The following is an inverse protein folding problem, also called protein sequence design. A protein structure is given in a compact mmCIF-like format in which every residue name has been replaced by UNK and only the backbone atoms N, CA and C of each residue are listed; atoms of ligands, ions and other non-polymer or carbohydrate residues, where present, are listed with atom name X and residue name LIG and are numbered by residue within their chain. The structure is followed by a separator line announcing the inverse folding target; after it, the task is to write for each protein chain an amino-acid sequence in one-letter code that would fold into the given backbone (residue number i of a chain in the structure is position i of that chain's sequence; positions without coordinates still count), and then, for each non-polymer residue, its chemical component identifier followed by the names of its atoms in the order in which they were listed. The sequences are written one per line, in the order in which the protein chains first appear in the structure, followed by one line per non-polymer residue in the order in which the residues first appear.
data_IF_390443993885
#
_entry.id   IF_390443993885
#
_cell.length_a   1.000
_cell.length_b   1.000
_cell.length_c   1.000
_cell.angle_alpha   90.00
_cell.angle_beta   90.00
_cell.angle_gamma   90.00
#
_symmetry.space_group_name_H-M   'P 1'
#
loop_
_entity.id
_entity.type
_entity.pdbx_description
1 polymer ?
#
# COMPACT_ATOMS: atom_id res chain seq x y z
N UNK A 1 -23.10 -9.47 6.51
CA UNK A 1 -22.50 -8.69 6.21
C UNK A 1 -22.35 -7.17 6.73
N UNK A 2 -23.53 -6.21 7.16
CA UNK A 2 -23.18 -4.97 7.37
C UNK A 2 -22.79 -5.48 8.75
N UNK A 3 -23.51 -6.39 9.89
CA UNK A 3 -22.89 -6.13 11.07
C UNK A 3 -21.30 -6.70 11.34
N UNK A 4 -21.12 -7.44 10.07
CA UNK A 4 -19.49 -7.51 10.49
C UNK A 4 -18.74 -6.43 9.85
N UNK A 5 -19.31 -5.34 9.33
CA UNK A 5 -18.24 -4.43 8.74
C UNK A 5 -18.06 -3.46 9.83
N UNK A 6 -19.42 -3.60 10.36
CA UNK A 6 -19.70 -2.55 11.59
C UNK A 6 -18.87 -3.12 12.76
N UNK A 7 -18.47 -4.29 13.10
CA UNK A 7 -17.68 -4.86 13.62
C UNK A 7 -16.03 -4.93 13.33
N UNK A 8 -15.84 -4.59 11.93
CA UNK A 8 -14.42 -4.48 11.76
C UNK A 8 -14.18 -2.60 11.74
N UNK A 9 -15.07 -1.72 11.75
CA UNK A 9 -15.07 -0.62 12.21
C UNK A 9 -14.45 0.10 13.74
N UNK A 10 -15.49 -0.71 14.55
CA UNK A 10 -15.31 -1.15 15.67
C UNK A 10 -14.25 -1.38 16.08
N UNK A 11 -13.33 -2.37 16.22
CA UNK A 11 -12.66 -3.21 16.33
C UNK A 11 -11.24 -2.42 15.80
N UNK A 12 -11.20 -1.68 15.05
CA UNK A 12 -10.17 -0.68 13.96
C UNK A 12 -10.08 0.44 15.04
N UNK A 13 -10.72 0.75 15.96
CA UNK A 13 -10.30 1.75 17.33
C UNK A 13 -9.50 1.20 18.44
N UNK A 14 -9.04 -0.33 18.50
CA UNK A 14 -8.05 -0.63 19.28
C UNK A 14 -7.05 -0.56 18.76
N UNK A 15 -5.96 0.05 18.46
CA UNK A 15 -5.05 0.47 18.16
C UNK A 15 -3.95 -0.43 18.24
N UNK A 16 -3.62 -2.05 18.38
CA UNK A 16 -3.16 -3.01 18.36
C UNK A 16 -2.93 -3.67 16.99
N UNK A 17 -1.78 -4.49 17.14
CA UNK A 17 -1.77 -5.24 16.08
C UNK A 17 -2.81 -6.21 15.82
N UNK A 18 -2.85 -7.02 16.56
CA UNK A 18 -4.40 -8.06 16.86
C UNK A 18 -5.15 -7.51 16.49
N UNK A 19 -5.83 -6.23 16.50
CA UNK A 19 -6.84 -5.36 16.14
C UNK A 19 -6.90 -5.22 14.79
N UNK A 20 -5.89 -5.21 14.19
CA UNK A 20 -5.84 -4.99 12.78
C UNK A 20 -5.71 -6.41 12.34
N UNK A 21 -4.94 -7.57 12.82
CA UNK A 21 -5.30 -8.83 12.51
C UNK A 21 -6.20 -9.37 12.20
N UNK A 22 -7.26 -9.13 13.18
CA UNK A 22 -8.99 -9.19 12.97
C UNK A 22 -10.01 -8.53 12.03
N UNK A 23 -9.18 -7.36 12.00
CA UNK A 23 -9.26 -6.67 10.88
C UNK A 23 -9.76 -7.20 10.01
N UNK A 24 -8.45 -7.59 9.72
CA UNK A 24 -7.60 -7.91 7.95
C UNK A 24 -8.44 -9.24 7.60
N UNK A 25 -8.84 -10.20 8.37
CA UNK A 25 -9.06 -11.74 8.50
C UNK A 25 -10.63 -11.17 8.02
N UNK A 26 -11.67 -10.64 8.70
CA UNK A 26 -12.83 -10.10 8.96
C UNK A 26 -13.27 -9.64 7.68
N UNK A 27 -12.29 -8.91 7.01
CA UNK A 27 -11.91 -7.78 5.50
C UNK A 27 -12.01 -9.03 4.60
N UNK A 28 -11.35 -10.12 4.76
CA UNK A 28 -10.94 -11.12 3.38
C UNK A 28 -12.28 -11.91 3.71
N UNK A 29 -12.73 -12.17 4.63
CA UNK A 29 -13.99 -13.12 4.78
C UNK A 29 -14.98 -12.66 4.07
N UNK A 30 -15.35 -11.41 4.29
CA UNK A 30 -16.33 -10.92 3.40
C UNK A 30 -16.28 -10.76 2.11
N UNK A 31 -14.87 -10.52 1.53
CA UNK A 31 -14.78 -10.41 0.37
C UNK A 31 -15.04 -11.73 -0.03
N UNK A 32 -14.16 -12.76 0.50
CA UNK A 32 -14.79 -14.14 -0.13
C UNK A 32 -16.06 -14.48 -0.07
N UNK A 33 -16.93 -14.22 0.72
CA UNK A 33 -18.76 -14.28 0.76
C UNK A 33 -19.19 -13.26 -0.30
N UNK A 34 -18.46 -12.23 -0.93
CA UNK A 34 -19.44 -11.19 -1.53
C UNK A 34 -17.96 -10.69 -2.19
N UNK A 35 -17.31 -11.25 -3.59
CA UNK A 35 -16.41 -10.94 -4.34
C UNK A 35 -16.72 -9.25 -4.78
N UNK A 36 -17.80 -9.30 -5.26
CA UNK A 36 -18.43 -7.63 -5.77
C UNK A 36 -18.30 -6.74 -4.62
N UNK A 37 -17.89 -6.66 -3.56
CA UNK A 37 -17.89 -5.77 -2.57
C UNK A 37 -18.77 -4.91 -2.42
N UNK A 38 -20.07 -5.44 -2.23
CA UNK A 38 -20.83 -4.01 -1.90
C UNK A 38 -20.36 -3.30 -0.71
N UNK A 39 -19.59 -3.34 -0.35
CA UNK A 39 -19.62 -2.79 1.45
C UNK A 39 -17.93 -1.92 0.95
N UNK A 40 -17.57 -1.53 0.14
CA UNK A 40 -16.36 -0.96 -0.28
C UNK A 40 -15.05 -1.45 0.67
N UNK A 41 -15.30 -2.80 1.21
CA UNK A 41 -14.07 -3.13 1.99
C UNK A 41 -13.20 -3.48 1.28
N UNK A 42 -13.26 -3.89 0.06
CA UNK A 42 -11.44 -3.77 -0.65
C UNK A 42 -10.53 -2.58 -0.51
N UNK A 43 -11.02 -1.61 -0.67
CA UNK A 43 -10.11 -0.32 -0.11
C UNK A 43 -9.25 -0.07 0.60
N UNK A 44 -9.82 -0.65 2.39
CA UNK A 44 -8.92 -0.52 3.48
C UNK A 44 -7.86 -1.71 3.44
N UNK A 45 -8.12 -2.93 2.39
CA UNK A 45 -7.56 -4.40 3.03
C UNK A 45 -5.73 -3.92 2.72
N UNK A 46 -5.76 -3.54 1.39
CA UNK A 46 -4.24 -3.13 1.28
C UNK A 46 -3.66 -2.32 2.61
N UNK A 47 -3.98 -1.35 3.25
CA UNK A 47 -3.32 -0.39 4.45
C UNK A 47 -3.22 -1.23 5.38
N UNK A 48 -4.03 -2.17 5.85
CA UNK A 48 -4.17 -3.39 7.05
C UNK A 48 -3.10 -4.22 6.89
N UNK A 49 -2.96 -4.67 5.31
CA UNK A 49 -1.59 -5.36 5.44
C UNK A 49 -0.20 -4.85 5.71
N UNK A 50 -0.35 -3.51 5.17
CA UNK A 50 0.66 -2.74 5.38
C UNK A 50 1.42 -2.25 7.04
N UNK A 51 0.07 -2.53 7.77
CA UNK A 51 0.08 -1.83 9.17
C UNK A 51 0.50 -3.16 10.00
N UNK A 52 0.65 -4.22 9.21
CA UNK A 52 1.50 -5.50 10.05
C UNK A 52 2.59 -6.19 9.26
N UNK A 53 2.98 -5.30 8.18
CA UNK A 53 4.50 -5.28 7.61
C UNK A 53 4.68 -6.61 6.50
N UNK A 54 2.96 -6.75 6.27
CA UNK A 54 3.12 -7.51 5.07
C UNK A 54 2.75 -7.00 3.63
N UNK A 55 3.93 -6.23 3.09
CA UNK A 55 3.85 -5.31 2.54
C UNK A 55 3.63 -6.49 1.03
N UNK A 56 4.54 -7.41 0.90
CA UNK A 56 4.32 -8.04 -0.47
C UNK A 56 2.48 -8.67 -0.18
N UNK A 57 1.75 -9.28 0.44
CA UNK A 57 0.90 -9.52 0.50
C UNK A 57 -0.52 -8.54 0.19
N UNK A 58 0.18 -7.03 0.29
CA UNK A 58 -0.85 -6.10 -0.08
C UNK A 58 -0.42 -5.44 -1.41
N UNK A 59 0.76 -6.04 -1.97
CA UNK A 59 1.28 -5.73 -3.21
C UNK A 59 0.53 -6.79 -3.99
N UNK A 60 0.29 -7.88 -3.57
CA UNK A 60 0.16 -9.58 -4.51
C UNK A 60 -1.50 -9.11 -4.90
N UNK A 61 -2.15 -8.49 -3.37
CA UNK A 61 -3.76 -8.39 -3.23
C UNK A 61 -4.16 -7.24 -4.64
N UNK A 62 -3.50 -5.90 -4.73
CA UNK A 62 -3.27 -4.94 -5.39
C UNK A 62 -3.08 -5.37 -6.67
N UNK A 63 -2.49 -6.16 -7.11
CA UNK A 63 -2.13 -6.53 -8.67
C UNK A 63 -3.06 -7.63 -8.67
N UNK A 64 -3.69 -8.36 -7.96
CA UNK A 64 -4.82 -9.00 -8.16
C UNK A 64 -5.88 -8.57 -9.25
N UNK A 65 -6.27 -7.52 -8.38
CA UNK A 65 -7.63 -7.00 -9.01
C UNK A 65 -7.02 -6.06 -10.06
N UNK A 66 -5.42 -5.59 -10.23
CA UNK A 66 -5.01 -4.85 -11.41
C UNK A 66 -4.79 -5.80 -12.68
N UNK A 67 -4.57 -6.94 -12.33
CA UNK A 67 -4.60 -7.76 -13.72
C UNK A 67 -6.07 -8.79 -13.76
N UNK A 68 -6.39 -9.25 -12.97
CA UNK A 68 -7.58 -10.10 -12.84
C UNK A 68 -8.81 -9.92 -12.51
N UNK A 69 -8.55 -8.98 -11.39
CA UNK A 69 -9.94 -8.32 -11.07
C UNK A 69 -10.92 -7.18 -12.31
N UNK A 70 -10.58 -7.07 -13.36
CA UNK A 70 -11.36 -6.37 -14.46
C UNK A 70 -12.84 -6.35 -14.68
N UNK A 71 -12.82 -5.49 -15.57
CA UNK A 71 -14.65 -5.69 -15.98
C UNK A 71 -14.96 -6.71 -16.50
N UNK A 72 -14.09 -7.92 -16.89
CA UNK A 72 -14.74 -8.96 -17.43
C UNK A 72 -14.27 -10.30 -16.49
N UNK A 73 -14.21 -9.97 -15.18
CA UNK A 73 -14.12 -10.65 -14.59
C UNK A 73 -15.42 -11.08 -13.90
N UNK A 74 -16.60 -12.35 -13.54
CA UNK A 74 -17.61 -12.73 -13.29
C UNK A 74 -17.64 -12.55 -11.48
N UNK A 75 -17.97 -11.47 -10.80
CA UNK A 75 -17.99 -11.60 -9.70
C UNK A 75 -18.79 -12.59 -8.85
N UNK A 76 -19.82 -13.01 -9.42
CA UNK A 76 -20.29 -13.98 -8.98
C UNK A 76 -19.97 -15.23 -9.09
N UNK A 77 -19.34 -15.67 -10.01
CA UNK A 77 -18.74 -16.93 -10.13
C UNK A 77 -17.73 -17.53 -8.85
N UNK A 78 -18.11 -18.33 -7.77
CA UNK A 78 -17.17 -18.78 -6.84
C UNK A 78 -16.33 -19.52 -6.97
N UNK A 79 -16.54 -20.28 -8.23
CA UNK A 79 -15.32 -20.98 -8.86
C UNK A 79 -13.99 -20.89 -9.11
N UNK A 80 -14.59 -19.27 -9.92
CA UNK A 80 -13.11 -18.90 -10.47
C UNK A 80 -11.98 -18.32 -9.22
N UNK A 81 -11.02 -18.43 -9.79
CA UNK A 81 -9.68 -18.00 -8.89
C UNK A 81 -9.80 -16.69 -8.39
N UNK A 82 -9.36 -16.57 -6.91
CA UNK A 82 -9.60 -15.33 -6.27
C UNK A 82 -8.62 -14.66 -5.42
N UNK A 83 -7.78 -13.93 -5.23
CA UNK A 83 -6.58 -13.62 -4.62
C UNK A 83 -5.88 -14.37 -4.54
N UNK A 84 -5.68 -15.04 -5.50
CA UNK A 84 -4.88 -16.45 -5.80
C UNK A 84 -3.30 -16.05 -6.47
N UNK A 85 -2.63 -14.71 -6.48
CA UNK A 85 -1.19 -14.51 -6.60
C UNK A 85 -0.74 -14.37 -5.42
N UNK A 86 0.63 -14.65 -5.44
CA UNK A 86 1.54 -14.80 -4.47
C UNK A 86 2.72 -14.64 -4.90
N UNK A 87 3.70 -13.28 -4.55
CA UNK A 87 4.80 -13.12 -4.71
C UNK A 87 5.47 -12.34 -5.94
N UNK A 88 4.18 -11.77 -6.72
CA UNK A 88 4.56 -10.88 -7.71
C UNK A 88 5.68 -10.12 -7.71
N UNK A 89 6.05 -9.62 -8.61
CA UNK A 89 7.38 -8.81 -8.43
C UNK A 89 7.02 -7.35 -8.34
N UNK A 90 7.03 -6.89 -6.74
CA UNK A 90 6.59 -5.63 -6.63
C UNK A 90 7.69 -4.53 -7.09
N UNK A 91 8.83 -4.59 -7.72
CA UNK A 91 9.47 -3.99 -8.42
C UNK A 91 8.67 -3.49 -10.06
N UNK A 92 8.41 -4.35 -10.54
CA UNK A 92 7.63 -4.19 -11.78
C UNK A 92 6.95 -2.04 -12.17
N UNK A 93 6.51 -1.59 -13.14
CA UNK A 93 5.78 -0.70 -13.47
C UNK A 93 4.66 -0.55 -13.16
N UNK A 94 4.40 0.94 -13.15
CA UNK A 94 3.03 0.79 -12.53
C UNK A 94 1.87 0.83 -13.92
N UNK A 95 0.80 0.12 -13.08
CA UNK A 95 0.06 -0.41 -13.97
C UNK A 95 -0.93 0.78 -14.23
N UNK A 96 -1.24 1.70 -15.38
CA UNK A 96 -2.51 2.55 -15.63
C UNK A 96 -3.32 2.05 -15.96
N UNK A 97 -4.58 1.95 -15.25
CA UNK A 97 -6.03 1.87 -15.55
C UNK A 97 -7.09 2.54 -15.48
N UNK A 98 -7.93 2.99 -16.33
CA UNK A 98 -8.51 4.34 -15.61
C UNK A 98 -9.73 3.64 -14.77
N UNK A 99 -9.84 2.78 -14.01
CA UNK A 99 -10.34 2.99 -12.87
C UNK A 99 -9.77 2.16 -11.31
N UNK A 100 -8.60 2.40 -11.11
CA UNK A 100 -7.84 1.93 -10.17
C UNK A 100 -8.04 2.68 -9.20
N UNK A 101 -8.71 2.13 -8.27
CA UNK A 101 -9.10 2.73 -7.00
C UNK A 101 -7.86 3.44 -6.13
N UNK A 102 -8.28 4.51 -5.72
CA UNK A 102 -7.28 5.74 -5.42
C UNK A 102 -6.50 5.37 -4.16
N UNK A 103 -7.27 4.33 -3.41
CA UNK A 103 -6.75 3.41 -2.12
C UNK A 103 -5.64 3.01 -2.81
N UNK A 104 -5.59 1.91 -3.52
CA UNK A 104 -4.95 1.29 -3.73
C UNK A 104 -3.48 1.88 -4.42
N UNK A 105 -3.89 2.76 -4.98
CA UNK A 105 -2.79 3.55 -5.78
C UNK A 105 -2.02 3.94 -4.30
N UNK A 106 -2.54 4.73 -3.55
CA UNK A 106 -2.03 5.15 -1.73
C UNK A 106 -1.27 3.93 -0.97
N UNK A 107 -1.70 2.75 -1.00
CA UNK A 107 -1.09 1.96 -0.51
C UNK A 107 -0.27 1.34 -2.06
N UNK A 108 -0.16 0.94 -3.08
CA UNK A 108 0.85 0.50 -3.83
C UNK A 108 2.40 1.90 -3.27
N UNK A 109 1.81 3.04 -3.44
CA UNK A 109 2.64 4.39 -3.26
C UNK A 109 3.29 4.38 -2.53
N UNK A 110 2.67 3.62 -1.18
CA UNK A 110 3.71 3.50 0.34
C UNK A 110 4.34 1.80 0.36
N UNK A 111 3.85 1.34 -0.06
CA UNK A 111 4.79 0.07 -0.70
C UNK A 111 6.24 0.77 -1.53
N UNK A 112 5.87 1.02 -2.51
CA UNK A 112 7.12 1.60 -3.37
C UNK A 112 8.24 2.48 -2.82
N UNK A 113 7.46 3.49 -2.02
CA UNK A 113 8.41 4.27 -0.48
C UNK A 113 9.57 3.72 0.34
N UNK A 114 8.48 2.48 1.08
CA UNK A 114 8.95 1.57 1.55
C UNK A 114 9.99 0.80 1.24
N UNK A 115 9.84 -0.04 0.20
CA UNK A 115 11.17 -0.84 -0.84
C UNK A 115 11.86 0.06 -1.56
N UNK A 116 11.99 1.45 -1.45
CA UNK A 116 13.05 1.98 -1.98
C UNK A 116 13.55 2.33 -0.94
N UNK A 117 13.17 2.99 0.01
CA UNK A 117 13.71 3.43 1.54
C UNK A 117 14.83 2.01 1.87
N UNK A 118 14.31 0.69 1.81
CA UNK A 118 15.16 -0.51 2.27
C UNK A 118 16.35 -0.58 1.60
N UNK A 119 16.36 -0.06 -0.13
CA UNK A 119 17.23 0.01 -1.27
C UNK A 119 17.83 0.92 -0.48
N UNK A 120 17.84 2.17 -0.68
CA UNK A 120 18.70 3.57 -0.07
C UNK A 120 18.88 2.96 1.16
N UNK A 121 18.66 2.00 2.15
CA UNK A 121 19.28 1.53 3.49
C UNK A 121 20.70 0.81 3.24
N UNK A 122 20.00 -0.49 2.38
CA UNK A 122 21.33 -1.27 1.78
C UNK A 122 21.97 -0.86 1.03
N UNK A 123 22.28 0.16 -0.21
CA UNK A 123 22.54 0.94 -0.54
C UNK A 123 23.46 1.67 0.51
N UNK A 124 23.66 2.29 1.61
CA UNK A 124 24.25 2.69 2.52
C UNK A 124 25.11 2.21 3.44
N UNK A 125 24.80 1.11 3.48
CA UNK A 125 25.20 0.09 3.86
C UNK A 125 26.47 -0.94 3.61
N UNK A 126 26.50 -0.80 1.70
CA UNK A 126 27.39 -1.40 1.00
C UNK A 126 28.44 -0.53 1.14
N UNK A 127 27.37 0.65 1.08
CA UNK A 127 28.95 1.86 1.03
C UNK A 127 29.65 2.14 2.31
N UNK A 128 29.45 1.31 3.29
CA UNK A 128 30.51 1.55 4.90
C UNK A 128 30.90 -0.09 4.97
N UNK A 129 30.76 -0.52 4.17
CA UNK A 129 31.09 -2.26 3.69
C UNK A 129 30.95 -2.85 2.06
N UNK A 130 32.07 -2.68 1.62
CA UNK A 130 31.75 -2.78 0.49
C UNK A 130 32.04 -3.93 -0.15
N UNK A 131 32.95 -4.84 1.30
CA UNK A 131 32.66 -5.80 0.71
C UNK A 131 31.81 -6.79 1.12
N UNK A 132 30.69 -6.27 1.64
CA UNK A 132 29.78 -7.57 2.43
C UNK A 132 29.27 -8.48 1.54
N UNK A 133 28.90 -9.95 2.19
CA UNK A 133 29.14 -11.11 1.38
C UNK A 133 27.14 -10.73 1.43
N UNK A 134 26.23 -12.15 0.69
CA UNK A 134 25.03 -12.25 0.50
C UNK A 134 24.53 -12.31 1.66
N UNK A 135 25.29 -13.15 2.58
CA UNK A 135 24.59 -13.40 3.87
C UNK A 135 24.60 -11.90 4.74
N UNK A 136 25.33 -11.63 4.87
CA UNK A 136 25.74 -10.33 5.65
C UNK A 136 24.69 -9.35 5.38
N UNK A 137 24.13 -9.26 3.77
CA UNK A 137 22.76 -8.30 3.57
C UNK A 137 22.04 -8.65 3.59
N UNK A 138 21.42 -9.49 3.65
CA UNK A 138 20.38 -10.67 4.06
C UNK A 138 20.30 -10.35 5.55
N UNK A 139 21.31 -10.73 6.47
CA UNK A 139 21.02 -10.37 7.75
C UNK A 139 20.46 -9.08 8.08
N UNK A 140 21.29 -7.78 7.53
CA UNK A 140 21.08 -6.61 7.10
C UNK A 140 19.14 -5.97 7.27
N UNK A 141 19.30 -6.90 6.44
CA UNK A 141 17.89 -6.79 5.62
C UNK A 141 16.78 -7.26 6.70
N UNK A 142 17.20 -8.24 7.46
CA UNK A 142 15.97 -8.83 8.84
C UNK A 142 16.26 -8.18 9.78
N UNK A 143 16.90 -6.99 9.87
CA UNK A 143 16.99 -6.62 10.95
C UNK A 143 16.54 -5.01 10.48
N UNK A 144 16.86 -4.62 9.42
CA UNK A 144 16.70 -3.13 8.98
C UNK A 144 15.00 -2.72 7.56
N UNK A 145 14.89 -3.46 7.40
CA UNK A 145 13.88 -3.26 6.29
C UNK A 145 12.58 -2.96 7.08
N UNK A 146 12.14 -1.87 6.46
CA UNK A 146 10.67 -1.89 6.94
C UNK A 146 9.54 -2.02 5.90
N UNK A 147 10.03 -3.20 5.20
CA UNK A 147 9.36 -4.05 4.41
C UNK A 147 9.52 -5.77 4.03
N UNK A 148 8.86 -6.68 4.02
CA UNK A 148 9.20 -8.15 4.18
C UNK A 148 9.67 -8.36 2.79
N UNK A 149 9.41 -7.15 1.27
CA UNK A 149 9.60 -7.91 0.24
C UNK A 149 10.59 -8.25 0.09
N UNK A 150 11.77 -7.42 0.34
CA UNK A 150 13.04 -7.87 -0.19
C UNK A 150 13.91 -9.36 0.84
N UNK A 151 13.40 -9.74 1.98
CA UNK A 151 13.26 -10.60 2.36
C UNK A 151 13.00 -12.18 1.60
N UNK A 152 12.04 -11.92 0.77
CA UNK A 152 11.86 -12.97 -0.35
C UNK A 152 12.39 -12.63 -1.69
N UNK A 153 13.24 -11.76 -1.87
CA UNK A 153 14.27 -11.38 -3.57
C UNK A 153 15.67 -11.74 -3.13
N UNK A 154 15.94 -12.69 -2.56
CA UNK A 154 17.63 -13.05 -2.54
C UNK A 154 18.16 -12.80 -4.08
N UNK A 155 17.83 -12.60 -4.91
CA UNK A 155 17.89 -12.25 -6.39
C UNK A 155 18.67 -10.93 -6.69
N UNK A 156 18.01 -10.06 -5.56
CA UNK A 156 18.04 -8.18 -5.47
C UNK A 156 18.68 -8.08 -4.78
N UNK A 157 18.95 -8.53 -3.28
CA UNK A 157 19.58 -8.40 -1.95
C UNK A 157 21.16 -8.51 -2.47
N UNK A 158 21.53 -9.77 -3.27
CA UNK A 158 22.73 -10.10 -4.09
C UNK A 158 23.47 -9.31 -4.68
N UNK A 159 22.78 -8.07 -5.15
CA UNK A 159 23.08 -7.38 -6.00
C UNK A 159 24.16 -6.42 -5.07
N UNK A 160 25.36 -5.57 -5.96
CA UNK A 160 26.09 -4.86 -5.22
C UNK A 160 26.00 -3.42 -5.55
N UNK A 161 25.01 -3.09 -6.43
CA UNK A 161 24.75 -1.66 -6.51
C UNK A 161 22.97 -1.32 -6.59
N UNK A 162 22.31 -0.42 -6.07
CA UNK A 162 20.69 -0.30 -5.93
C UNK A 162 20.09 0.91 -6.49
N UNK A 163 21.28 1.55 -6.96
CA UNK A 163 21.06 2.88 -7.51
C UNK A 163 19.95 3.26 -8.35
N UNK A 164 19.77 2.33 -9.86
CA UNK A 164 19.11 1.99 -10.94
C UNK A 164 17.44 1.40 -10.63
N UNK A 165 17.58 0.32 -9.47
CA UNK A 165 16.36 0.00 -9.00
C UNK A 165 15.60 1.34 -8.05
N UNK A 166 16.61 1.98 -7.24
CA UNK A 166 16.80 3.34 -6.68
C UNK A 166 15.50 4.16 -7.27
N UNK A 167 16.39 4.71 -8.45
CA UNK A 167 15.89 5.74 -9.52
C UNK A 167 14.72 5.16 -10.18
N UNK A 168 14.15 3.74 -10.66
CA UNK A 168 13.56 3.37 -11.17
C UNK A 168 12.05 3.64 -10.13
N UNK A 169 12.13 3.38 -9.09
CA UNK A 169 11.21 3.34 -7.58
C UNK A 169 10.65 5.06 -7.36
N UNK A 170 11.73 5.69 -7.43
CA UNK A 170 11.37 7.12 -7.34
C UNK A 170 10.73 7.36 -8.71
N UNK A 171 10.53 6.91 -9.74
CA UNK A 171 9.75 7.35 -11.08
C UNK A 171 8.42 7.06 -10.83
N UNK A 172 8.43 5.76 -10.20
CA UNK A 172 7.15 5.17 -10.26
C UNK A 172 6.00 5.87 -9.03
N UNK A 173 6.98 6.46 -7.78
CA UNK A 173 5.98 6.93 -6.58
C UNK A 173 6.08 7.90 -7.35
N UNK A 174 6.64 8.87 -8.49
CA UNK A 174 5.92 10.47 -8.86
C UNK A 174 5.31 10.27 -9.89
N UNK A 175 5.37 9.25 -10.47
CA UNK A 175 4.01 8.92 -11.30
C UNK A 175 2.65 8.70 -10.84
N UNK A 176 2.70 7.85 -9.55
CA UNK A 176 1.41 7.32 -8.82
C UNK A 176 1.15 8.73 -7.99
N UNK A 177 1.89 9.42 -7.65
CA UNK A 177 1.57 10.99 -7.38
C UNK A 177 0.95 11.90 -8.12
N UNK A 178 1.16 11.94 -9.04
CA UNK A 178 0.61 12.51 -10.38
C UNK A 178 -0.45 12.17 -10.70
N UNK A 179 -0.87 10.39 -10.44
CA UNK A 179 -2.18 9.99 -10.97
C UNK A 179 -3.51 10.15 -9.83
N UNK A 180 -2.67 10.26 -8.32
CA UNK A 180 -3.62 10.44 -7.30
C UNK A 180 -3.88 12.44 -7.42
N UNK A 181 -3.14 12.84 -7.97
CA UNK A 181 -3.57 14.38 -7.57
C UNK A 181 -4.27 14.69 -8.68
N UNK A 182 -4.66 13.85 -9.94
CA UNK A 182 -5.68 14.15 -11.17
C UNK A 182 -6.78 13.46 -10.71
N UNK A 183 -6.67 12.34 -10.11
CA UNK A 183 -8.16 11.33 -9.62
C UNK A 183 -8.54 12.42 -8.79
N UNK A 184 -7.74 12.87 -7.74
CA UNK A 184 -8.33 13.67 -6.65
C UNK A 184 -7.70 14.30 -5.97
N UNK A 185 -7.53 15.87 -6.00
CA UNK A 185 -6.82 17.00 -5.43
C UNK A 185 -6.95 17.07 -4.17
N UNK A 186 -7.99 16.42 -3.16
CA UNK A 186 -8.40 17.12 -1.69
C UNK A 186 -7.06 15.62 -1.33
N UNK A 187 -6.46 14.86 -2.09
CA UNK A 187 -5.64 13.65 -1.33
C UNK A 187 -4.68 14.61 -0.66
N UNK A 188 -3.93 15.21 -1.25
CA UNK A 188 -2.63 16.09 -0.60
C UNK A 188 -2.99 16.63 0.54
N UNK A 189 -3.45 17.62 0.52
CA UNK A 189 -4.07 18.79 1.85
C UNK A 189 -3.86 17.88 2.86
N UNK A 190 -4.79 16.52 2.60
CA UNK A 190 -4.75 15.81 4.08
C UNK A 190 -3.77 14.91 4.47
N UNK A 191 -2.81 14.57 4.07
CA UNK A 191 -1.47 14.06 4.00
C UNK A 191 -0.36 14.79 4.67
N UNK A 192 -0.82 16.53 4.09
CA UNK A 192 0.09 17.73 4.87
C UNK A 192 -0.70 18.09 6.09
N UNK A 193 -1.97 18.46 6.25
CA UNK A 193 -2.39 18.35 7.28
C UNK A 193 -3.21 17.33 7.76
N UNK A 194 -3.62 16.56 9.01
CA UNK A 194 -4.23 15.09 8.97
C UNK A 194 -5.54 15.58 9.81
N UNK A 195 -5.41 17.03 10.65
CA UNK A 195 -6.37 17.28 11.20
C UNK A 195 -7.48 18.32 10.29
N UNK A 196 -7.11 18.53 8.99
CA UNK A 196 -8.20 18.62 8.10
C UNK A 196 -9.48 18.02 7.59
N UNK A 197 -8.96 16.09 8.53
CA UNK A 197 -9.98 14.86 8.27
C UNK A 197 -10.11 14.48 9.31
N UNK A 198 -9.60 14.32 10.41
CA UNK A 198 -9.61 13.60 11.22
C UNK A 198 -11.15 13.77 11.98
N UNK A 199 -11.88 14.67 12.26
CA UNK A 199 -13.27 14.49 12.74
C UNK A 199 -14.03 14.02 11.39
N UNK A 200 -13.91 14.23 10.49
CA UNK A 200 -15.20 14.24 9.02
C UNK A 200 -15.24 12.79 9.22
N UNK A 201 -16.77 12.58 9.16
CA UNK A 201 -17.31 10.86 8.72
C UNK A 201 -18.49 11.12 7.52
N UNK A 202 -17.84 10.61 6.13
CA UNK A 202 -18.74 10.95 5.43
C UNK A 202 -19.87 9.86 5.46
N UNK A 203 -21.13 10.49 4.78
CA UNK A 203 -21.95 9.23 4.65
C UNK A 203 -22.29 8.58 3.00
N UNK A 204 -22.04 9.95 2.13
CA UNK A 204 -21.87 10.13 0.42
C UNK A 204 -20.38 10.23 0.31
N UNK A 205 -20.02 10.08 -1.23
CA UNK A 205 -19.04 10.80 -2.04
C UNK A 205 -19.45 10.21 -3.56
N UNK A 206 -18.72 11.10 -4.18
CA UNK A 206 -18.48 10.84 -5.27
C UNK A 206 -16.83 10.96 -6.24
N UNK A 207 -16.73 10.19 -6.91
CA UNK A 207 -15.32 9.80 -7.58
C UNK A 207 -14.95 11.42 -7.34
N UNK A 208 -13.46 11.70 -7.12
CA UNK A 208 -13.15 12.81 -7.20
C UNK A 208 -13.47 14.02 -5.56
N UNK A 209 -14.31 14.02 -4.96
CA UNK A 209 -14.83 14.23 -4.26
C UNK A 209 -13.98 14.79 -3.19
N UNK A 210 -14.39 15.65 -1.81
CA UNK A 210 -13.42 15.55 -1.00
C UNK A 210 -14.02 14.92 0.27
N UNK A 211 -15.25 14.17 -0.08
CA UNK A 211 -16.05 13.05 0.93
C UNK A 211 -15.14 11.41 0.20
N UNK A 212 -14.83 11.59 -1.01
CA UNK A 212 -13.91 9.93 -1.10
C UNK A 212 -12.58 10.67 -0.95
N UNK A 213 -11.96 11.62 -1.10
CA UNK A 213 -10.33 11.96 0.58
C UNK A 213 -10.24 11.48 1.53
N UNK A 214 -11.43 12.18 1.97
CA UNK A 214 -11.75 11.91 3.76
C UNK A 214 -11.90 10.04 4.14
N UNK A 215 -13.03 9.59 2.97
CA UNK A 215 -13.08 8.17 3.12
C UNK A 215 -12.02 7.39 3.24
N UNK A 216 -10.76 7.67 1.71
CA UNK A 216 -9.57 7.21 1.54
C UNK A 216 -8.41 7.25 3.02
N UNK A 217 -8.27 8.69 3.51
CA UNK A 217 -8.00 8.87 4.13
C UNK A 217 -8.19 8.13 5.59
N UNK A 218 -9.42 7.97 5.97
CA UNK A 218 -9.53 7.35 6.91
C UNK A 218 -8.89 5.41 7.06
N UNK A 219 -9.30 5.30 5.81
CA UNK A 219 -8.58 3.67 5.41
C UNK A 219 -7.00 3.65 5.62
N UNK A 220 -6.45 4.79 4.97
CA UNK A 220 -5.30 4.40 4.79
C UNK A 220 -4.16 5.50 5.90
N UNK A 221 -4.57 6.45 6.60
CA UNK A 221 -4.04 7.01 7.34
C UNK A 221 -2.94 6.28 8.26
N UNK A 222 -3.55 5.79 9.15
CA UNK A 222 -2.29 4.54 10.03
C UNK A 222 -1.39 4.04 9.10
N UNK A 223 -1.47 3.24 8.28
CA UNK A 223 -0.61 2.89 7.35
C UNK A 223 0.37 3.74 7.11
N UNK A 224 0.33 4.89 6.70
CA UNK A 224 1.20 6.10 6.48
C UNK A 224 1.72 6.65 7.41
N UNK A 225 0.80 7.00 8.87
CA UNK A 225 1.55 7.78 10.07
C UNK A 225 2.37 6.63 10.84
N UNK A 226 2.69 5.32 10.66
CA UNK A 226 3.54 5.11 11.17
C UNK A 226 4.82 4.08 10.47
N UNK A 227 4.73 4.72 9.20
CA UNK A 227 5.91 5.01 8.48
C UNK A 227 6.31 6.37 8.82
N UNK A 228 7.28 7.26 9.41
CA UNK A 228 7.95 8.29 9.46
C UNK A 228 8.68 8.55 8.13
N UNK A 229 9.60 7.66 7.47
CA UNK A 229 10.47 8.28 6.26
C UNK A 229 9.42 8.09 5.14
N UNK A 230 8.61 7.85 5.05
CA UNK A 230 7.66 7.53 3.53
C UNK A 230 6.99 8.36 4.37
N UNK A 231 5.86 9.50 4.93
CA UNK A 231 5.51 10.50 5.09
C UNK A 231 6.52 11.75 4.87
N UNK A 232 7.84 11.70 5.13
CA UNK A 232 8.70 12.91 5.23
C UNK A 232 8.69 12.89 3.64
N UNK A 233 9.45 11.38 2.91
CA UNK A 233 9.37 11.63 1.56
C UNK A 233 7.99 12.42 0.69
N UNK A 234 7.47 11.71 0.73
CA UNK A 234 5.89 12.41 0.20
C UNK A 234 5.66 13.96 0.13
N UNK A 235 5.81 14.29 1.49
CA UNK A 235 5.55 15.70 1.94
C UNK A 235 6.61 16.63 1.10
N UNK A 236 8.01 15.92 0.54
CA UNK A 236 9.29 16.51 0.04
C UNK A 236 8.87 16.91 -1.32
N UNK A 237 8.11 16.17 -1.85
CA UNK A 237 7.13 15.81 -3.39
C UNK A 237 6.23 16.92 -3.66
N UNK A 238 5.38 16.82 -1.81
CA UNK A 238 4.33 17.97 -2.64
C UNK A 238 4.74 19.43 -2.14
N UNK A 239 5.60 19.59 -1.54
CA UNK A 239 5.98 21.17 -1.12
C UNK A 239 6.98 21.15 -2.58
N UNK A 240 7.27 20.49 -3.62
CA UNK A 240 8.04 20.90 -4.54
C UNK A 240 7.54 20.55 -5.93
N UNK A 241 6.38 20.47 -5.80
CA UNK A 241 5.40 20.69 -6.89
C UNK A 241 4.23 22.25 -6.78
N UNK A 242 4.51 22.53 -5.78
CA UNK A 242 3.83 24.08 -5.78
C UNK A 242 4.66 25.10 -6.30
#
# INVERSE_FOLDING_TARGET
MQARHDYISAILNVRTGEAVEIALKESLDLLRLCRGDNLGVRSQVPALYLRLGRDQEAYDFIKWYAVKGDSKYDWRDMSLPFLDLQGEDAFEAVIEKPYYYISFKMALMLIKIRLMKDLESLQGFLQKKPNATGEERYDYVQEEAMSDILLQRADVVAKDDYKDLIAELKGQILQLYKMVKEDNKHIWPGIENPNLYAYDVPTAYSPGSREEAVLIFRNSWYSWSETEPAIRYIRGIIKNDR
#
